data_IF_338308784821
#
_entry.id   IF_338308784821
#
_cell.length_a   1.000
_cell.length_b   1.000
_cell.length_c   1.000
_cell.angle_alpha   90.00
_cell.angle_beta   90.00
_cell.angle_gamma   90.00
#
_symmetry.space_group_name_H-M   'P 1'
#
loop_
_entity.id
_entity.type
_entity.pdbx_description
1 polymer ?
#
# COMPACT_ATOMS: atom_id res chain seq x y z
N UNK A 1 -6.31 -2.43 15.38
CA UNK A 1 -6.84 -0.99 14.75
C UNK A 1 -6.32 0.21 15.20
N UNK A 2 -5.83 0.84 13.93
CA UNK A 2 -4.98 1.83 14.21
C UNK A 2 -5.79 2.55 14.76
N UNK A 3 -6.61 3.08 14.86
CA UNK A 3 -7.31 4.37 15.65
C UNK A 3 -7.72 4.06 17.17
N UNK A 4 -7.52 2.55 17.44
CA UNK A 4 -7.81 2.43 18.98
C UNK A 4 -6.51 2.28 19.51
N UNK A 5 -5.39 2.31 18.85
CA UNK A 5 -4.05 2.59 19.56
C UNK A 5 -3.68 4.00 19.41
N UNK A 6 -4.24 4.13 18.22
CA UNK A 6 -4.09 6.01 18.40
C UNK A 6 -5.05 6.97 18.26
N UNK A 7 -5.92 7.06 19.78
CA UNK A 7 -6.86 7.69 19.80
C UNK A 7 -7.20 9.11 19.22
N UNK A 8 -6.34 10.04 19.03
CA UNK A 8 -5.81 11.57 18.26
C UNK A 8 -6.00 11.02 16.74
N UNK A 9 -5.61 10.45 16.17
CA UNK A 9 -6.28 10.07 14.77
C UNK A 9 -7.51 10.05 13.93
N UNK A 10 -7.61 10.82 13.24
CA UNK A 10 -9.18 10.05 12.44
C UNK A 10 -8.93 9.58 11.17
N UNK A 11 -9.04 8.77 10.96
CA UNK A 11 -8.88 7.43 9.54
C UNK A 11 -9.64 7.75 8.68
N UNK A 12 -9.86 7.59 7.78
CA UNK A 12 -10.64 7.22 6.36
C UNK A 12 -10.35 5.92 6.12
N UNK A 13 -11.83 4.93 5.66
CA UNK A 13 -11.52 4.06 5.33
C UNK A 13 -11.92 4.20 3.59
N UNK A 14 -10.90 4.27 2.24
CA UNK A 14 -11.30 4.62 1.17
C UNK A 14 -11.48 2.84 0.71
N UNK A 15 -12.61 2.44 0.06
CA UNK A 15 -12.53 1.38 -0.93
C UNK A 15 -13.75 1.97 -1.88
N UNK A 16 -14.25 0.72 -2.97
CA UNK A 16 -15.45 0.92 -3.57
C UNK A 16 -16.34 0.92 -3.17
N UNK A 17 -17.34 1.83 -3.27
CA UNK A 17 -19.08 2.31 -2.94
C UNK A 17 -19.67 1.06 -2.22
N UNK A 18 -19.91 -0.06 -2.99
CA UNK A 18 -19.98 -1.01 -2.82
C UNK A 18 -19.62 -1.82 -1.60
N UNK A 19 -17.88 -1.96 -1.65
CA UNK A 19 -17.28 -1.98 -0.34
C UNK A 19 -17.48 -1.79 0.82
N UNK A 20 -17.40 -0.33 0.80
CA UNK A 20 -17.84 0.34 1.61
C UNK A 20 -18.94 0.56 2.50
N UNK A 21 -20.39 0.52 1.95
CA UNK A 21 -21.40 0.07 1.93
C UNK A 21 -21.85 -0.81 3.12
N UNK A 22 -20.88 -1.83 2.80
CA UNK A 22 -20.77 -3.10 3.67
C UNK A 22 -20.10 -3.36 4.58
N UNK A 23 -19.20 -1.85 5.20
CA UNK A 23 -18.07 -1.91 6.28
C UNK A 23 -19.06 -1.70 7.57
N UNK A 24 -18.25 -2.42 8.72
CA UNK A 24 -19.21 -2.07 10.04
C UNK A 24 -19.29 -0.67 10.37
N UNK A 25 -20.14 0.14 11.09
CA UNK A 25 -19.68 1.57 11.84
C UNK A 25 -18.47 1.51 12.98
N UNK A 26 -17.52 2.21 13.03
CA UNK A 26 -16.05 1.82 13.65
C UNK A 26 -15.82 3.55 14.01
N UNK A 27 -16.28 4.27 15.73
CA UNK A 27 -15.57 4.95 15.93
C UNK A 27 -14.73 5.88 15.06
N UNK A 28 -14.74 7.09 15.23
CA UNK A 28 -13.16 7.55 14.68
C UNK A 28 -12.62 7.35 13.28
N UNK A 29 -13.67 6.79 12.93
CA UNK A 29 -13.11 6.21 11.14
C UNK A 29 -14.17 6.24 9.88
N UNK A 30 -14.33 7.31 9.04
CA UNK A 30 -15.01 8.19 7.65
C UNK A 30 -14.78 6.80 7.18
N UNK A 31 -16.21 5.98 6.28
CA UNK A 31 -16.30 5.33 5.21
C UNK A 31 -16.35 6.39 4.28
N UNK A 32 -15.44 6.08 3.08
CA UNK A 32 -15.43 6.49 1.50
C UNK A 32 -15.42 6.09 0.88
N UNK A 33 -16.67 5.79 -0.04
CA UNK A 33 -17.07 4.93 -1.88
C UNK A 33 -15.74 5.77 -2.47
N UNK A 34 -15.09 5.03 -3.61
CA UNK A 34 -14.62 6.02 -4.55
C UNK A 34 -13.73 5.15 -5.50
N UNK A 35 -12.67 5.81 -6.53
CA UNK A 35 -12.05 4.86 -7.43
C UNK A 35 -10.87 5.83 -6.94
N UNK A 36 -9.76 4.92 -6.66
CA UNK A 36 -7.81 5.11 -6.12
C UNK A 36 -7.86 5.15 -7.76
N UNK A 37 -7.96 5.49 -8.80
CA UNK A 37 -7.35 5.53 -10.17
C UNK A 37 -7.73 7.01 -10.43
N UNK A 38 -9.06 7.45 -9.75
CA UNK A 38 -9.47 8.68 -9.96
C UNK A 38 -8.87 9.61 -9.18
N UNK A 39 -9.32 9.37 -7.65
CA UNK A 39 -8.55 10.30 -6.87
C UNK A 39 -8.76 9.56 -5.59
N UNK A 40 -7.96 9.79 -4.75
CA UNK A 40 -7.56 9.75 -3.18
C UNK A 40 -7.87 10.83 -2.27
N UNK A 41 -8.69 10.68 -1.03
CA UNK A 41 -9.06 11.37 -0.43
C UNK A 41 -7.91 11.93 0.37
N UNK A 42 -7.93 13.52 0.47
CA UNK A 42 -6.56 14.26 1.09
C UNK A 42 -6.49 14.17 2.63
N UNK A 43 -5.40 12.83 2.85
CA UNK A 43 -5.20 12.95 4.38
C UNK A 43 -3.42 13.06 4.69
N UNK A 44 -3.03 13.31 6.35
CA UNK A 44 -1.96 13.29 6.29
C UNK A 44 -1.03 12.08 5.80
N UNK A 45 -0.86 11.04 5.73
CA UNK A 45 -0.79 9.93 5.62
C UNK A 45 -1.73 9.37 4.73
N UNK A 46 -1.46 8.56 3.37
CA UNK A 46 -1.72 7.07 2.61
C UNK A 46 -1.73 5.58 2.51
N UNK A 47 -2.47 4.60 3.69
CA UNK A 47 -1.80 3.53 3.72
C UNK A 47 -2.49 2.68 2.70
N UNK A 48 -1.69 1.61 2.06
CA UNK A 48 -1.79 0.77 1.10
C UNK A 48 -1.38 -0.62 1.38
N UNK A 49 -2.52 -1.77 1.94
CA UNK A 49 -2.06 -2.58 2.81
C UNK A 49 -2.66 -3.78 1.63
N UNK A 50 -1.86 -4.71 1.04
CA UNK A 50 -2.19 -5.96 0.48
C UNK A 50 -3.23 -5.15 -1.05
N UNK A 51 -2.60 -4.15 -1.69
CA UNK A 51 -3.06 -3.49 -2.83
C UNK A 51 -2.39 -3.11 -3.81
N UNK A 52 -1.24 -3.35 -3.76
CA UNK A 52 -0.13 -2.66 -5.14
C UNK A 52 0.34 -3.93 -5.75
N UNK A 53 0.52 -5.18 -4.69
CA UNK A 53 0.98 -6.52 -5.78
C UNK A 53 -0.63 -6.96 -6.68
N UNK A 54 -1.70 -6.39 -6.34
CA UNK A 54 -2.61 -6.87 -7.43
C UNK A 54 -2.55 -6.53 -8.87
N UNK A 55 -1.92 -5.57 -8.77
CA UNK A 55 -1.76 -4.72 -10.17
C UNK A 55 -0.20 -5.19 -10.55
N UNK A 56 -0.21 -4.57 -12.51
CA UNK A 56 0.71 -4.62 -12.64
C UNK A 56 1.14 -2.91 -12.80
N UNK A 57 2.78 -2.80 -13.31
CA UNK A 57 3.51 -1.94 -12.47
C UNK A 57 3.14 -0.71 -12.73
N UNK A 58 2.54 -0.09 -13.96
CA UNK A 58 1.85 1.20 -14.80
C UNK A 58 0.81 1.56 -14.02
N UNK A 59 -0.45 0.57 -13.15
CA UNK A 59 -1.59 0.92 -13.13
C UNK A 59 -1.19 1.44 -11.30
N UNK A 60 -0.10 0.33 -10.78
CA UNK A 60 1.20 0.86 -9.40
C UNK A 60 1.15 2.77 -9.58
N UNK A 61 1.74 2.34 -10.66
CA UNK A 61 2.31 4.00 -10.69
C UNK A 61 1.26 5.04 -10.52
N UNK A 62 0.26 4.83 -11.71
CA UNK A 62 -0.59 5.59 -11.56
C UNK A 62 -1.63 5.77 -10.09
N UNK A 63 -1.41 4.89 -9.76
CA UNK A 63 -2.39 4.91 -7.89
C UNK A 63 -1.09 5.99 -7.03
N UNK A 64 -0.42 5.28 -7.49
CA UNK A 64 0.92 6.01 -6.10
C UNK A 64 1.03 7.30 -6.27
N UNK A 65 0.83 8.15 -8.18
CA UNK A 65 0.70 8.89 -8.12
C UNK A 65 -0.53 10.13 -7.67
N UNK A 66 -2.20 9.36 -7.76
CA UNK A 66 -3.13 9.43 -6.85
C UNK A 66 -2.81 9.40 -5.26
N UNK A 67 -2.02 8.57 -4.28
CA UNK A 67 -1.88 8.77 -3.32
C UNK A 67 -0.93 9.81 -2.89
N UNK A 68 0.56 10.23 -4.15
CA UNK A 68 1.34 11.19 -3.70
C UNK A 68 0.51 12.32 -3.41
N UNK A 69 -0.52 12.90 -4.33
CA UNK A 69 -1.15 14.31 -4.47
C UNK A 69 -2.23 14.07 -3.63
N UNK A 70 -2.74 13.13 -2.81
CA UNK A 70 -3.75 13.07 -1.65
C UNK A 70 -2.74 13.48 -0.21
N UNK A 71 -1.30 13.67 -0.52
CA UNK A 71 -0.82 13.85 0.99
C UNK A 71 0.15 15.12 0.91
N UNK A 72 0.03 15.92 1.85
CA UNK A 72 1.11 17.01 2.05
C UNK A 72 2.89 16.97 1.00
N UNK A 73 3.36 17.58 0.55
CA UNK A 73 4.25 17.50 0.34
C UNK A 73 5.18 17.95 0.92
N UNK A 74 5.79 17.95 2.20
CA UNK A 74 6.37 18.34 2.97
C UNK A 74 6.61 17.82 4.09
N UNK A 75 5.45 17.10 4.32
CA UNK A 75 5.25 16.72 5.65
C UNK A 75 4.45 14.74 5.81
N UNK A 76 3.66 14.89 4.61
CA UNK A 76 3.18 13.59 3.84
C UNK A 76 4.06 12.66 3.63
N UNK A 77 3.24 11.06 3.80
CA UNK A 77 3.71 10.10 3.52
C UNK A 77 2.78 8.93 2.91
N UNK A 78 3.04 8.45 1.61
CA UNK A 78 2.67 7.30 1.53
C UNK A 78 3.32 5.81 2.07
N UNK A 79 2.45 4.64 2.91
CA UNK A 79 2.84 4.04 3.90
C UNK A 79 2.48 2.34 3.08
N UNK A 80 3.03 1.88 2.55
CA UNK A 80 2.77 0.36 1.73
C UNK A 80 3.33 -0.65 2.57
N UNK A 81 1.81 -1.22 3.03
CA UNK A 81 2.48 -2.50 3.46
C UNK A 81 2.35 -4.20 2.77
N UNK A 82 3.05 -4.50 1.90
CA UNK A 82 2.98 -5.54 1.04
C UNK A 82 4.60 -6.70 1.27
N UNK A 83 4.53 -7.99 1.03
CA UNK A 83 5.57 -8.52 0.57
C UNK A 83 6.76 -7.85 0.11
N UNK A 84 7.85 -8.30 0.64
CA UNK A 84 9.13 -7.95 -0.80
C UNK A 84 9.97 -8.87 -0.16
N UNK A 85 10.34 -9.62 -1.57
CA UNK A 85 11.21 -10.52 -2.17
C UNK A 85 12.41 -10.29 -2.08
N UNK A 86 13.27 -10.94 -0.74
CA UNK A 86 14.22 -11.02 -0.49
C UNK A 86 14.93 -12.38 -1.75
N UNK A 87 16.10 -11.32 -2.08
CA UNK A 87 16.99 -11.88 -3.24
C UNK A 87 18.41 -12.38 -2.67
N UNK A 88 18.14 -11.87 -1.81
CA UNK A 88 19.74 -12.52 -1.41
C UNK A 88 19.43 -12.78 0.99
N UNK A 89 19.40 -13.86 1.25
CA UNK A 89 19.81 -14.18 2.91
C UNK A 89 18.35 -13.95 2.88
N UNK A 90 17.27 -14.83 2.56
CA UNK A 90 16.15 -14.88 2.89
C UNK A 90 16.00 -15.03 4.77
N UNK A 91 14.60 -14.92 4.70
CA UNK A 91 14.34 -15.74 6.42
C UNK A 91 13.68 -16.63 5.75
N UNK A 92 12.17 -16.96 7.10
CA UNK A 92 11.96 -18.04 7.89
C UNK A 92 10.36 -17.44 7.09
N UNK A 93 10.16 -16.70 6.54
CA UNK A 93 9.07 -16.13 5.41
C UNK A 93 8.94 -16.27 3.83
N UNK A 94 10.49 -16.52 3.28
CA UNK A 94 10.63 -16.98 2.01
C UNK A 94 9.85 -17.52 1.28
N UNK A 95 9.56 -18.63 2.15
CA UNK A 95 8.72 -19.98 1.31
C UNK A 95 7.34 -19.48 1.23
N UNK A 96 7.03 -18.19 2.04
CA UNK A 96 5.38 -18.18 2.24
C UNK A 96 5.13 -16.85 1.43
N UNK A 97 6.36 -16.26 1.00
CA UNK A 97 6.33 -14.83 0.19
C UNK A 97 6.11 -15.57 -1.30
N UNK A 98 7.46 -16.11 -1.92
CA UNK A 98 6.93 -17.06 -2.64
C UNK A 98 5.80 -17.76 -3.18
N UNK A 99 5.01 -18.28 -2.17
CA UNK A 99 3.79 -19.11 -2.67
C UNK A 99 2.42 -18.23 -2.63
N UNK A 100 2.90 -16.89 -2.25
CA UNK A 100 2.01 -15.83 -2.42
C UNK A 100 2.21 -14.96 -3.48
N UNK A 101 3.30 -15.03 -4.32
CA UNK A 101 3.54 -14.57 -5.32
C UNK A 101 2.74 -15.23 -6.43
N UNK A 102 3.55 -16.96 -6.51
CA UNK A 102 2.41 -17.85 -6.86
C UNK A 102 0.30 -17.46 -7.64
N UNK A 103 0.51 -17.23 -5.83
CA UNK A 103 -1.41 -17.23 -5.95
C UNK A 103 -1.82 -15.69 -6.46
N UNK A 104 -0.97 -14.09 -6.43
CA UNK A 104 -1.26 -13.16 -7.09
C UNK A 104 -1.11 -13.40 -8.52
N UNK A 105 0.11 -14.42 -8.81
CA UNK A 105 -0.16 -14.40 -10.53
C UNK A 105 -1.07 -15.23 -10.66
N UNK A 106 -1.71 -16.40 -10.12
CA UNK A 106 -2.94 -16.77 -10.96
C UNK A 106 -4.29 -16.17 -10.62
N UNK A 107 -4.45 -15.02 -9.18
CA UNK A 107 -5.70 -14.57 -9.19
C UNK A 107 -5.79 -13.38 -9.76
N UNK A 108 -4.70 -12.89 -10.37
CA UNK A 108 -5.13 -11.06 -10.66
C UNK A 108 -4.18 -10.85 -11.94
N UNK A 109 -4.91 -10.49 -13.04
CA UNK A 109 -4.09 -9.99 -13.98
C UNK A 109 -3.00 -9.04 -14.19
N UNK A 110 -1.78 -9.89 -14.23
CA UNK A 110 0.03 -9.21 -14.32
C UNK A 110 -0.35 -8.48 -12.54
N UNK A 111 -0.80 -8.68 -11.49
CA UNK A 111 0.03 -9.08 -9.99
C UNK A 111 1.29 -9.59 -9.53
N UNK A 112 2.12 -9.21 -9.42
CA UNK A 112 2.94 -9.73 -8.71
C UNK A 112 3.45 -9.74 -7.19
N UNK A 113 3.91 -10.29 -6.35
CA UNK A 113 4.71 -9.55 -4.74
C UNK A 113 6.39 -8.67 -5.78
N UNK A 114 6.66 -8.44 -5.18
CA UNK A 114 8.14 -7.70 -6.08
C UNK A 114 9.42 -7.10 -4.78
N UNK A 115 10.48 -7.58 -5.96
CA UNK A 115 11.87 -7.11 -4.75
C UNK A 115 11.92 -6.19 -4.12
N UNK A 116 12.92 -5.27 -3.60
CA UNK A 116 13.53 -4.22 -2.66
C UNK A 116 13.76 -3.37 -3.73
N UNK A 117 14.36 -3.80 -5.00
CA UNK A 117 14.81 -3.58 -6.13
C UNK A 117 13.52 -2.51 -7.13
N UNK A 118 12.81 -3.78 -7.18
CA UNK A 118 11.39 -3.14 -8.18
C UNK A 118 10.96 -2.16 -7.48
N UNK A 119 10.02 -2.38 -6.08
CA UNK A 119 9.92 -1.51 -5.17
C UNK A 119 10.27 -0.03 -5.03
N UNK A 120 11.45 -0.10 -5.52
CA UNK A 120 12.25 1.12 -5.58
C UNK A 120 12.09 2.29 -6.71
N UNK A 121 12.04 1.37 -8.44
CA UNK A 121 11.91 1.86 -9.44
C UNK A 121 10.23 2.41 -9.21
N UNK A 122 9.87 1.73 -8.68
CA UNK A 122 8.05 1.40 -9.09
C UNK A 122 7.95 3.19 -8.60
N UNK A 123 8.75 3.46 -7.15
CA UNK A 123 8.17 4.75 -6.13
C UNK A 123 9.25 5.94 -7.10
N UNK A 124 10.21 5.61 -7.24
CA UNK A 124 10.66 6.13 -8.04
C UNK A 124 10.20 7.02 -10.25
N UNK A 125 9.61 6.26 -10.09
CA UNK A 125 9.07 6.39 -11.37
C UNK A 125 7.71 6.80 -11.58
N UNK A 126 6.68 6.44 -9.70
CA UNK A 126 5.50 7.74 -9.09
C UNK A 126 5.80 8.59 -8.67
N UNK A 127 7.65 9.50 -8.98
CA UNK A 127 8.45 10.25 -8.44
C UNK A 127 8.16 10.99 -7.10
N UNK A 128 8.10 9.62 -5.86
CA UNK A 128 8.68 10.24 -4.48
C UNK A 128 10.07 10.21 -4.49
N UNK A 129 10.81 10.99 -3.44
CA UNK A 129 12.19 11.60 -3.12
C UNK A 129 13.10 10.53 -3.47
N UNK A 130 12.53 10.29 -1.40
CA UNK A 130 13.19 8.97 -0.99
C UNK A 130 11.62 7.75 -0.40
N UNK A 131 12.59 6.76 -0.63
CA UNK A 131 11.43 5.21 0.25
C UNK A 131 12.33 5.21 1.17
N UNK A 132 11.60 3.87 2.48
CA UNK A 132 12.47 3.33 3.84
C UNK A 132 11.64 2.05 3.45
N UNK A 133 12.64 0.94 3.52
CA UNK A 133 11.78 -0.48 3.45
C UNK A 133 12.14 -1.13 4.73
N UNK A 134 10.91 -1.45 5.80
CA UNK A 134 11.68 -1.92 7.07
C UNK A 134 10.56 -3.65 7.17
N UNK A 135 11.79 -4.56 7.31
CA UNK A 135 11.38 -5.99 7.42
C UNK A 135 10.49 -6.15 8.60
N UNK A 136 9.57 -7.24 8.72
CA UNK A 136 9.22 -7.20 10.16
C UNK A 136 9.11 -8.77 10.37
N UNK A 137 8.57 -9.25 11.48
CA UNK A 137 8.71 -10.51 11.55
C UNK A 137 7.29 -10.51 11.01
N UNK A 138 6.98 -10.95 9.53
CA UNK A 138 5.64 -11.15 9.15
C UNK A 138 5.79 -11.49 7.70
N UNK A 139 5.25 -11.81 6.68
CA UNK A 139 5.05 -11.99 5.48
C UNK A 139 5.54 -10.23 4.73
N UNK A 140 4.50 -9.72 5.28
CA UNK A 140 5.13 -8.33 5.04
C UNK A 140 5.85 -7.66 5.44
N UNK A 141 6.68 -6.23 4.69
CA UNK A 141 7.19 -5.27 5.35
C UNK A 141 6.65 -4.08 5.04
N UNK A 142 6.68 -3.04 5.78
CA UNK A 142 6.93 -1.49 5.58
C UNK A 142 7.59 -1.17 4.53
N UNK A 143 6.77 -0.33 3.76
CA UNK A 143 7.63 0.55 2.95
C UNK A 143 7.05 2.37 2.97
N UNK A 144 7.59 3.07 3.50
CA UNK A 144 7.36 4.41 3.46
C UNK A 144 7.89 4.95 2.30
N UNK A 145 7.12 5.91 1.93
CA UNK A 145 7.63 6.61 0.42
C UNK A 145 7.18 8.02 0.69
N UNK A 146 7.93 9.07 0.37
CA UNK A 146 7.73 10.53 0.60
C UNK A 146 7.88 11.29 -0.46
N UNK A 147 6.61 11.96 -0.87
CA UNK A 147 6.48 12.76 -2.33
C UNK A 147 8.31 13.99 -2.46
#
# INVERSE_FOLDING_TARGET
MLVKAFPWIKGINFDRPEVVSEAPCIDGIEHVGGNMFESVPKADAVMLMWILHDWSDNLCIDILKKCKEAVPAETGKVIIVDAVIDEEGGDEYTGARLALDMTVMSATVNGKERTAKEWGLLLDAAGFKRHTVKHMKAIESVIEAYP
#
